data_IF_178774317956
#
_entry.id   IF_178774317956
#
_cell.length_a   1.000
_cell.length_b   1.000
_cell.length_c   1.000
_cell.angle_alpha   90.00
_cell.angle_beta   90.00
_cell.angle_gamma   90.00
#
_symmetry.space_group_name_H-M   'P 1'
#
loop_
_entity.id
_entity.type
_entity.pdbx_description
1 polymer ?
#
# COMPACT_ATOMS: atom_id res chain seq x y z
N UNK A 1 9.31 -11.19 -7.87
CA UNK A 1 8.85 -11.31 -6.93
C UNK A 1 8.40 -13.01 -6.96
N UNK A 2 9.01 -13.40 -5.59
CA UNK A 2 8.90 -15.05 -5.34
C UNK A 2 7.80 -15.29 -5.22
N UNK A 3 7.42 -16.57 -5.38
CA UNK A 3 5.81 -17.92 -5.28
C UNK A 3 5.52 -17.01 -3.63
N UNK A 4 6.49 -17.11 -2.46
CA UNK A 4 7.03 -16.84 -1.27
C UNK A 4 5.62 -15.31 -0.99
N UNK A 5 6.34 -14.56 -1.86
CA UNK A 5 6.02 -12.91 -1.65
C UNK A 5 4.42 -12.95 -2.26
N UNK A 6 3.86 -14.08 -3.26
CA UNK A 6 2.62 -13.45 -3.99
C UNK A 6 1.68 -14.42 -2.88
N UNK A 7 1.75 -15.53 -2.24
CA UNK A 7 1.57 -16.28 -1.48
C UNK A 7 0.72 -15.33 0.28
N UNK A 8 2.17 -14.96 0.66
CA UNK A 8 2.04 -13.77 1.81
C UNK A 8 0.39 -12.92 1.70
N UNK A 9 1.15 -12.10 0.42
CA UNK A 9 0.36 -11.44 0.37
C UNK A 9 -1.50 -11.38 -0.03
N UNK A 10 -1.57 -12.98 -0.65
CA UNK A 10 -3.04 -12.95 0.03
C UNK A 10 -3.41 -13.56 0.46
N UNK A 11 -2.72 -13.85 1.76
CA UNK A 11 -3.10 -14.21 3.11
C UNK A 11 -3.20 -12.84 3.38
N UNK A 12 -2.28 -12.02 3.24
CA UNK A 12 -3.01 -10.61 4.21
C UNK A 12 -4.05 -10.08 3.45
N UNK A 13 -4.55 -10.22 2.91
CA UNK A 13 -5.66 -9.79 1.71
C UNK A 13 -6.97 -10.15 2.46
N UNK A 14 -6.67 -11.64 2.47
CA UNK A 14 -8.10 -12.30 3.05
C UNK A 14 -7.83 -11.81 4.48
N UNK A 15 -7.23 -11.51 5.30
CA UNK A 15 -7.13 -11.54 6.62
C UNK A 15 -7.39 -10.15 7.08
N UNK A 16 -7.27 -9.18 6.43
CA UNK A 16 -8.02 -7.65 6.00
C UNK A 16 -9.30 -7.60 5.55
N UNK A 17 -9.70 -8.56 4.60
CA UNK A 17 -11.45 -8.57 4.48
C UNK A 17 -12.39 -9.12 5.42
N UNK A 18 -11.63 -10.23 6.18
CA UNK A 18 -12.61 -11.16 7.29
C UNK A 18 -11.97 -10.14 8.25
N UNK A 19 -10.91 -9.33 8.49
CA UNK A 19 -11.00 -8.56 9.61
C UNK A 19 -11.92 -6.95 9.14
N UNK A 20 -11.96 -6.75 8.66
CA UNK A 20 -12.97 -4.99 7.90
C UNK A 20 -14.69 -5.79 8.07
N UNK A 21 -14.86 -6.87 7.60
CA UNK A 21 -16.01 -7.38 7.49
C UNK A 21 -16.74 -7.52 9.09
N UNK A 22 -15.98 -8.44 10.14
CA UNK A 22 -16.14 -7.97 11.29
C UNK A 22 -16.26 -6.75 12.38
N UNK A 23 -15.63 -5.75 12.04
CA UNK A 23 -15.19 -4.20 12.48
C UNK A 23 -16.87 -3.50 12.00
N UNK A 24 -16.96 -4.22 10.37
CA UNK A 24 -18.15 -3.62 9.78
C UNK A 24 -19.78 -4.13 10.57
N UNK A 25 -19.57 -5.12 11.02
CA UNK A 25 -20.70 -5.62 11.54
C UNK A 25 -20.58 -4.99 13.36
N UNK A 26 -19.39 -5.46 13.75
CA UNK A 26 -19.27 -4.56 14.90
C UNK A 26 -20.01 -2.83 15.43
N UNK A 27 -20.14 -2.52 14.16
CA UNK A 27 -19.94 -0.68 13.70
C UNK A 27 -21.35 -0.48 13.01
N UNK A 28 -22.16 -1.98 13.12
CA UNK A 28 -23.21 -1.78 11.99
C UNK A 28 -24.67 -1.85 13.73
N UNK A 29 -23.93 -2.77 14.77
CA UNK A 29 -24.77 -3.22 15.52
C UNK A 29 -24.85 -1.92 16.58
N UNK A 30 -23.36 -1.62 17.01
CA UNK A 30 -23.16 0.03 17.54
C UNK A 30 -24.43 1.21 17.37
N UNK A 31 -24.03 0.98 16.11
CA UNK A 31 -24.59 2.39 15.00
C UNK A 31 -26.38 1.85 16.05
N UNK A 32 -26.89 1.21 15.15
CA UNK A 32 -28.25 0.37 15.56
C UNK A 32 -28.72 0.33 17.18
N UNK A 33 -27.54 0.20 18.01
CA UNK A 33 -27.88 -0.04 19.43
C UNK A 33 -28.57 1.48 19.81
N UNK A 34 -28.83 2.40 19.57
CA UNK A 34 -29.31 3.35 20.35
C UNK A 34 -30.77 4.23 19.72
N UNK A 35 -31.06 3.04 18.73
CA UNK A 35 -32.32 3.17 18.19
C UNK A 35 -33.30 2.40 18.40
N UNK A 36 -33.53 2.70 19.68
CA UNK A 36 -34.69 1.83 20.74
C UNK A 36 -35.59 1.67 20.01
N UNK A 37 -36.32 2.55 18.86
CA UNK A 37 -37.70 2.80 18.49
C UNK A 37 -37.77 1.57 17.08
N UNK A 38 -36.78 1.14 16.69
CA UNK A 38 -36.71 0.35 15.71
C UNK A 38 -37.14 -1.42 16.30
N UNK A 39 -38.02 -1.80 15.22
CA UNK A 39 -38.33 -3.50 15.36
C UNK A 39 -37.02 -4.14 15.27
N UNK A 40 -36.91 -5.36 15.68
CA UNK A 40 -35.58 -6.57 15.22
C UNK A 40 -35.59 -6.59 13.99
N UNK A 41 -36.83 -6.85 12.95
CA UNK A 41 -36.64 -6.61 11.93
C UNK A 41 -35.94 -5.50 10.81
N UNK A 42 -35.98 -4.08 11.28
CA UNK A 42 -35.90 -2.94 11.28
C UNK A 42 -34.99 -2.93 10.99
N UNK A 43 -34.06 -3.09 12.56
CA UNK A 43 -32.72 -3.19 12.82
C UNK A 43 -31.93 -4.13 12.09
N UNK A 44 -32.03 -5.12 12.12
CA UNK A 44 -31.24 -5.61 10.56
C UNK A 44 -31.06 -5.19 9.23
N UNK A 45 -32.49 -4.68 8.46
CA UNK A 45 -31.87 -3.89 7.31
C UNK A 45 -30.94 -3.09 7.56
N UNK A 46 -31.34 -2.13 8.52
CA UNK A 46 -30.56 -0.90 9.04
C UNK A 46 -28.79 -1.58 8.95
N UNK A 47 -28.44 -2.40 9.63
CA UNK A 47 -27.55 -3.14 9.95
C UNK A 47 -26.89 -3.94 8.69
N UNK A 48 -27.54 -4.61 7.74
CA UNK A 48 -27.25 -4.56 6.34
C UNK A 48 -26.97 -3.52 5.55
N UNK A 49 -27.11 -2.68 5.63
CA UNK A 49 -27.24 -1.41 4.47
C UNK A 49 -26.06 -0.94 5.39
N UNK A 50 -25.92 -0.54 6.51
CA UNK A 50 -24.41 -0.18 6.82
C UNK A 50 -23.20 -0.62 6.69
N UNK A 51 -23.00 -2.32 6.88
CA UNK A 51 -21.88 -3.26 6.40
C UNK A 51 -21.45 -3.32 4.93
N UNK A 52 -23.07 -3.27 4.12
CA UNK A 52 -22.64 -2.84 2.81
C UNK A 52 -21.53 -1.48 2.42
N UNK A 53 -22.76 0.17 3.60
CA UNK A 53 -21.48 1.07 2.92
C UNK A 53 -20.70 0.97 3.18
N UNK A 54 -19.97 0.57 4.49
CA UNK A 54 -19.28 0.52 5.42
C UNK A 54 -17.71 -0.24 4.46
N UNK A 55 -18.34 -1.23 3.88
CA UNK A 55 -17.87 -1.98 3.26
C UNK A 55 -17.11 -1.31 2.22
N UNK A 56 -18.09 -0.73 1.30
CA UNK A 56 -17.75 0.01 -0.01
C UNK A 56 -16.77 1.36 0.43
N UNK A 57 -16.91 2.11 1.59
CA UNK A 57 -16.12 3.14 2.10
C UNK A 57 -14.51 2.79 2.54
N UNK A 58 -14.32 1.76 3.19
CA UNK A 58 -12.91 0.88 3.28
C UNK A 58 -12.26 0.79 1.92
N UNK A 59 -13.31 -0.09 0.94
CA UNK A 59 -12.52 -0.78 -0.09
C UNK A 59 -12.21 0.71 -1.04
N UNK A 60 -12.93 1.85 -1.22
CA UNK A 60 -12.25 3.02 -1.38
C UNK A 60 -11.42 3.92 -1.06
N UNK A 61 -10.78 3.94 0.33
CA UNK A 61 -10.31 4.34 1.08
C UNK A 61 -9.03 3.75 0.83
N UNK A 62 -8.61 2.03 0.39
CA UNK A 62 -7.83 1.29 0.70
C UNK A 62 -7.20 1.91 -0.88
N UNK A 63 -8.00 1.67 -1.99
CA UNK A 63 -7.75 1.97 -3.23
C UNK A 63 -6.90 3.22 -3.38
N UNK A 64 -7.97 4.47 -2.31
CA UNK A 64 -7.16 5.65 -2.68
C UNK A 64 -5.50 5.67 -2.27
N UNK A 65 -5.28 5.16 -1.02
CA UNK A 65 -4.29 5.05 -0.26
C UNK A 65 -2.90 4.09 -1.28
N UNK A 66 -3.80 2.91 -1.72
CA UNK A 66 -2.58 1.66 -2.71
C UNK A 66 -2.04 2.89 -3.83
N UNK A 67 -3.12 4.23 -4.04
CA UNK A 67 -2.50 4.84 -5.14
C UNK A 67 -2.06 5.85 -5.13
N UNK A 68 -2.05 6.09 -3.96
CA UNK A 68 -1.04 7.20 -3.35
C UNK A 68 0.84 7.06 -3.09
N UNK A 69 0.54 5.20 -2.70
CA UNK A 69 1.66 4.97 -1.82
C UNK A 69 2.51 4.37 -3.14
N UNK A 70 1.81 3.80 -4.26
CA UNK A 70 2.25 3.78 -5.38
C UNK A 70 2.92 5.32 -6.46
N UNK A 71 2.07 5.98 -6.85
CA UNK A 71 2.49 7.67 -6.48
C UNK A 71 4.01 7.72 -6.02
N UNK A 72 3.99 8.03 -4.60
CA UNK A 72 5.15 8.20 -3.89
C UNK A 72 6.39 7.31 -4.07
N UNK A 73 6.22 6.38 -3.97
CA UNK A 73 7.10 5.08 -4.53
C UNK A 73 7.96 5.16 -6.30
N UNK A 74 7.03 6.12 -6.82
CA UNK A 74 7.18 6.26 -8.31
C UNK A 74 8.33 7.29 -8.27
N UNK A 75 7.73 8.67 -7.44
CA UNK A 75 8.68 10.10 -6.64
C UNK A 75 9.86 9.65 -6.59
N UNK A 76 9.88 9.04 -5.33
CA UNK A 76 11.40 8.60 -4.83
C UNK A 76 12.04 7.69 -5.86
N UNK A 77 11.68 6.63 -6.15
CA UNK A 77 12.23 5.48 -7.26
C UNK A 77 12.88 6.36 -8.42
N UNK A 78 12.53 7.68 -8.78
CA UNK A 78 13.02 8.57 -10.41
C UNK A 78 13.70 9.45 -9.33
N UNK A 79 13.88 9.71 -8.34
CA UNK A 79 14.99 10.94 -7.71
C UNK A 79 16.27 9.61 -7.22
N UNK A 80 15.64 8.42 -6.58
CA UNK A 80 16.69 7.22 -6.24
C UNK A 80 17.38 7.09 -7.67
N UNK A 81 16.75 7.09 -8.24
CA UNK A 81 17.48 6.18 -10.02
C UNK A 81 18.35 7.63 -10.71
N UNK A 82 17.77 8.75 -10.62
CA UNK A 82 18.93 9.79 -10.63
C UNK A 82 20.06 10.05 -10.26
N UNK A 83 20.11 9.88 -8.36
CA UNK A 83 21.08 10.22 -7.73
C UNK A 83 22.06 8.74 -7.91
N UNK A 84 21.46 7.72 -8.17
CA UNK A 84 22.44 6.36 -8.31
C UNK A 84 23.10 6.51 -9.73
N UNK A 85 22.47 7.32 -10.90
CA UNK A 85 22.88 7.68 -12.17
C UNK A 85 24.09 8.76 -12.02
N UNK A 86 23.90 9.73 -11.27
CA UNK A 86 25.09 10.27 -11.14
C UNK A 86 26.39 9.59 -10.02
N UNK A 87 26.13 9.42 -9.47
CA UNK A 87 26.82 8.54 -8.17
C UNK A 87 28.36 7.38 -9.31
N UNK A 88 27.18 6.32 -9.98
CA UNK A 88 27.93 5.82 -11.20
C UNK A 88 28.40 6.08 -11.99
N UNK A 89 28.18 7.74 -12.43
CA UNK A 89 28.66 8.40 -13.54
C UNK A 89 30.59 9.03 -12.93
N UNK A 90 29.95 9.19 -11.92
CA UNK A 90 30.93 9.59 -11.28
C UNK A 90 32.28 8.77 -10.78
N UNK A 91 31.88 7.65 -10.47
CA UNK A 91 32.90 6.01 -10.14
C UNK A 91 33.59 5.99 -11.16
N UNK A 92 32.73 5.75 -12.33
CA UNK A 92 33.35 5.55 -13.88
C UNK A 92 34.00 6.30 -14.23
N UNK A 93 34.02 8.08 -14.10
CA UNK A 93 35.01 8.84 -14.38
C UNK A 93 36.22 9.28 -13.55
N UNK A 94 36.34 9.33 -12.68
CA UNK A 94 37.27 8.87 -11.38
C UNK A 94 38.32 7.36 -11.77
N UNK A 95 37.34 6.22 -11.94
CA UNK A 95 37.97 5.04 -12.35
C UNK A 95 39.04 5.13 -13.71
N UNK A 96 38.74 5.98 -14.35
CA UNK A 96 38.52 6.19 -16.07
C UNK A 96 40.38 7.41 -15.95
N UNK A 97 39.97 7.97 -15.02
CA UNK A 97 40.99 8.97 -14.45
C UNK A 97 41.99 8.38 -14.09
N UNK A 98 42.03 7.23 -12.91
CA UNK A 98 43.11 6.39 -12.53
C UNK A 98 43.64 5.48 -13.29
N UNK A 99 42.61 5.03 -14.25
CA UNK A 99 43.53 3.71 -15.05
C UNK A 99 44.27 4.96 -16.09
N UNK A 100 44.06 6.32 -16.88
CA UNK A 100 44.83 7.06 -17.51
C UNK A 100 46.00 7.04 -16.74
N UNK A 101 45.98 7.71 -15.13
CA UNK A 101 46.91 8.24 -14.75
C UNK A 101 47.82 6.99 -14.63
N UNK A 102 47.69 5.95 -14.57
CA UNK A 102 48.48 4.62 -13.77
C UNK A 102 49.15 4.21 -15.67
N UNK A 103 48.54 4.56 -16.32
CA UNK A 103 49.05 4.37 -18.03
C UNK A 103 50.29 5.26 -18.25
N UNK A 104 49.58 6.32 -17.80
CA UNK A 104 50.76 7.34 -18.23
C UNK A 104 52.43 7.28 -17.41
N UNK A 105 51.79 6.80 -16.11
CA UNK A 105 53.12 6.71 -15.10
C UNK A 105 54.06 5.28 -15.55
N UNK A 106 53.17 4.46 -16.50
CA UNK A 106 53.76 3.62 -16.64
C UNK A 106 54.43 3.56 -18.15
N UNK A 107 54.24 4.42 -19.23
CA UNK A 107 55.04 4.61 -20.02
C UNK A 107 56.53 5.41 -19.78
#
# INVERSE_FOLDING_TARGET
MSITDKFLNDIEGHLLLAATREEGRTAAARFSAPLDWLTDAQRGEVERRFEAEYLALVRASWQHTAVRAGRLRDEYEATYRGLRRRLLAGWLLTGALALGFLVVCLV
#
